data_IF_802068547790
#
_entry.id   IF_802068547790
#
_cell.length_a   1.000
_cell.length_b   1.000
_cell.length_c   1.000
_cell.angle_alpha   90.00
_cell.angle_beta   90.00
_cell.angle_gamma   90.00
#
_symmetry.space_group_name_H-M   'P 1'
#
loop_
_entity.id
_entity.type
_entity.pdbx_description
1 polymer ?
#
# COMPACT_ATOMS: atom_id res chain seq x y z
N UNK A 1 -7.74 -8.67 -13.49
CA UNK A 1 -9.19 -8.09 -12.46
C UNK A 1 -8.83 -8.67 -11.03
N UNK A 2 -9.25 -7.74 -10.11
CA UNK A 2 -9.30 -7.89 -9.04
C UNK A 2 -10.52 -8.16 -8.14
N UNK A 3 -10.86 -8.79 -7.35
CA UNK A 3 -12.28 -8.84 -6.63
C UNK A 3 -11.92 -8.56 -5.37
N UNK A 4 -13.42 -8.45 -4.70
CA UNK A 4 -13.24 -8.16 -3.28
C UNK A 4 -14.59 -8.59 -3.21
N UNK A 5 -15.30 -9.57 -2.19
CA UNK A 5 -16.92 -9.92 -2.27
C UNK A 5 -16.85 -9.85 -0.74
N UNK A 6 -17.77 -9.18 0.14
CA UNK A 6 -18.22 -8.29 1.71
C UNK A 6 -16.77 -8.70 2.39
N UNK A 7 -15.68 -7.78 2.06
CA UNK A 7 -14.76 -8.03 2.59
C UNK A 7 -14.39 -7.12 3.96
N UNK A 8 -14.25 -7.28 4.62
CA UNK A 8 -14.11 -6.49 6.02
C UNK A 8 -12.98 -6.68 6.67
N UNK A 9 -12.95 -5.82 7.75
CA UNK A 9 -11.25 -6.29 8.32
C UNK A 9 -11.02 -5.72 9.72
N UNK A 10 -11.99 -6.12 10.93
CA UNK A 10 -11.95 -5.68 12.08
C UNK A 10 -10.49 -5.92 13.26
N UNK A 11 -10.10 -5.36 14.04
CA UNK A 11 -8.96 -5.41 14.64
C UNK A 11 -9.53 -5.18 16.24
N UNK A 12 -8.75 -6.26 17.42
CA UNK A 12 -9.13 -6.26 18.66
C UNK A 12 -8.85 -4.75 19.40
N UNK A 13 -9.83 -3.96 19.95
CA UNK A 13 -9.36 -3.04 20.98
C UNK A 13 -8.53 -2.96 21.54
N UNK A 14 -7.48 -3.72 22.63
CA UNK A 14 -6.30 -4.19 22.97
C UNK A 14 -5.23 -3.76 21.90
N UNK A 15 -4.95 -4.13 20.59
CA UNK A 15 -4.21 -4.00 19.42
C UNK A 15 -4.04 -2.62 19.21
N UNK A 16 -4.90 -1.69 19.84
CA UNK A 16 -4.70 -0.28 19.34
C UNK A 16 -4.07 0.63 20.48
N UNK A 17 -3.54 0.13 21.51
CA UNK A 17 -2.29 0.58 22.53
C UNK A 17 -1.60 1.23 22.27
N UNK A 18 -0.83 2.21 21.84
CA UNK A 18 0.35 3.13 21.69
C UNK A 18 1.17 1.70 22.68
N UNK A 19 2.40 1.47 22.13
CA UNK A 19 3.30 0.36 23.19
C UNK A 19 3.76 1.46 24.62
N UNK A 20 3.19 1.41 25.59
CA UNK A 20 3.59 2.05 27.10
C UNK A 20 5.44 2.65 26.77
N UNK A 21 5.96 3.63 27.20
CA UNK A 21 7.07 3.91 27.33
C UNK A 21 7.32 3.12 28.22
N UNK A 22 9.26 2.86 28.74
CA UNK A 22 9.52 1.88 29.01
C UNK A 22 10.34 2.32 30.05
N UNK A 23 9.74 2.39 31.12
CA UNK A 23 9.78 3.20 32.69
C UNK A 23 9.01 3.12 34.20
N UNK A 24 7.65 2.06 34.04
CA UNK A 24 6.83 1.64 35.46
C UNK A 24 7.51 0.49 35.76
N UNK A 25 8.11 0.24 37.12
CA UNK A 25 8.82 -0.96 37.67
C UNK A 25 7.29 -1.55 38.22
N UNK A 26 7.02 -3.02 38.52
CA UNK A 26 5.80 -3.62 38.24
C UNK A 26 5.79 -3.80 40.25
N UNK A 27 4.58 -3.16 40.49
CA UNK A 27 3.52 -3.71 41.41
C UNK A 27 3.28 -5.00 41.83
N UNK A 28 3.98 -5.51 42.82
CA UNK A 28 3.57 -6.89 43.26
C UNK A 28 1.89 -6.81 43.66
N UNK A 29 1.10 -7.37 42.60
CA UNK A 29 -0.66 -7.91 42.77
C UNK A 29 -0.61 -9.15 42.88
N UNK A 30 -0.78 -9.71 44.27
CA UNK A 30 -1.42 -10.93 44.49
C UNK A 30 -2.53 -11.73 43.28
N UNK A 31 -2.51 -12.55 42.50
CA UNK A 31 -3.15 -12.92 41.68
C UNK A 31 -4.42 -13.90 42.74
N UNK A 32 -5.29 -12.82 42.69
CA UNK A 32 -6.75 -13.75 42.98
C UNK A 32 -7.37 -13.86 41.83
N UNK A 33 -7.45 -15.49 41.82
CA UNK A 33 -8.48 -16.56 40.74
C UNK A 33 -9.70 -16.01 41.25
N UNK A 34 -10.36 -15.01 40.78
CA UNK A 34 -11.89 -14.89 40.05
C UNK A 34 -12.32 -15.19 38.90
N UNK A 35 -13.30 -16.17 38.72
CA UNK A 35 -13.99 -16.52 36.88
C UNK A 35 -14.14 -14.89 36.64
N UNK A 36 -13.11 -14.38 35.34
CA UNK A 36 -13.32 -13.51 34.69
C UNK A 36 -14.43 -14.23 33.37
N UNK A 37 -15.78 -13.22 33.06
CA UNK A 37 -16.69 -13.33 31.97
C UNK A 37 -15.66 -13.30 30.93
N UNK A 38 -15.45 -13.88 30.00
CA UNK A 38 -14.78 -13.06 28.83
C UNK A 38 -16.03 -12.48 27.62
N UNK A 39 -16.36 -11.67 28.30
CA UNK A 39 -16.76 -11.04 27.47
C UNK A 39 -16.08 -10.95 25.85
N UNK A 40 -16.57 -10.85 24.55
CA UNK A 40 -16.04 -10.98 23.78
C UNK A 40 -14.97 -9.92 23.57
N UNK A 41 -13.58 -9.90 23.06
CA UNK A 41 -13.26 -8.35 23.04
C UNK A 41 -14.17 -7.21 22.17
N UNK A 42 -13.89 -6.38 22.43
CA UNK A 42 -14.40 -5.21 21.53
C UNK A 42 -13.67 -5.03 20.42
N UNK A 43 -14.17 -5.12 19.32
CA UNK A 43 -13.58 -5.14 17.89
C UNK A 43 -13.69 -3.65 17.31
N UNK A 44 -12.63 -3.06 16.98
CA UNK A 44 -12.70 -2.01 16.02
C UNK A 44 -12.65 -2.51 14.62
N UNK A 45 -13.75 -2.00 13.33
CA UNK A 45 -13.75 -2.37 12.53
C UNK A 45 -13.35 -1.33 11.63
N UNK A 46 -11.96 -1.44 10.88
CA UNK A 46 -11.34 -0.88 10.24
C UNK A 46 -11.75 -0.69 8.85
N UNK A 47 -12.51 -1.60 8.04
CA UNK A 47 -13.24 -1.78 6.65
C UNK A 47 -14.15 -1.96 7.02
N UNK A 48 -15.11 -1.74 6.54
CA UNK A 48 -16.83 -2.07 6.76
C UNK A 48 -16.88 -3.19 5.32
N UNK A 49 -17.86 -4.16 5.29
CA UNK A 49 -18.45 -4.99 4.46
C UNK A 49 -18.37 -3.75 2.91
N UNK A 50 -17.13 -4.71 2.18
CA UNK A 50 -16.81 -3.95 0.64
C UNK A 50 -17.47 -5.27 -0.17
N UNK A 51 -17.59 -4.67 -1.50
CA UNK A 51 -17.53 -5.37 -2.71
C UNK A 51 -17.29 -4.52 -3.97
N UNK A 52 -16.53 -5.23 -4.53
CA UNK A 52 -15.46 -4.30 -5.47
C UNK A 52 -14.91 -5.32 -6.30
N UNK A 53 -15.16 -4.91 -7.59
CA UNK A 53 -14.15 -5.08 -9.04
C UNK A 53 -13.69 -4.65 -9.83
N UNK A 54 -11.99 -4.53 -9.19
CA UNK A 54 -11.46 -3.52 -10.56
C UNK A 54 -10.87 -4.34 -11.50
N UNK A 55 -11.03 -4.08 -12.67
CA UNK A 55 -10.79 -4.08 -14.29
C UNK A 55 -9.75 -3.34 -14.73
N UNK A 56 -10.17 -2.06 -14.19
CA UNK A 56 -9.34 -0.91 -15.18
C UNK A 56 -7.81 -1.11 -14.64
N UNK A 57 -6.85 -0.43 -15.47
CA UNK A 57 -5.86 -0.54 -15.71
C UNK A 57 -5.45 0.13 -14.39
N UNK A 58 -5.58 1.57 -14.46
CA UNK A 58 -5.54 2.44 -12.82
C UNK A 58 -6.67 2.85 -12.37
N UNK A 59 -6.51 2.68 -11.05
CA UNK A 59 -7.53 2.66 -10.22
C UNK A 59 -6.59 3.06 -9.09
N UNK A 60 -7.44 4.55 -8.61
CA UNK A 60 -6.86 5.66 -7.15
C UNK A 60 -7.73 5.41 -6.28
N UNK A 61 -7.44 5.34 -4.74
CA UNK A 61 -7.77 5.32 -3.28
C UNK A 61 -7.71 6.90 -3.31
N UNK A 62 -8.53 7.52 -2.87
CA UNK A 62 -8.24 8.42 -2.09
C UNK A 62 -9.63 9.10 -0.70
N UNK A 63 -9.00 9.82 -0.08
CA UNK A 63 -9.83 9.43 1.41
C UNK A 63 -9.21 10.33 2.63
N UNK A 64 -9.55 10.67 3.84
CA UNK A 64 -8.89 11.22 4.81
C UNK A 64 -7.94 10.19 5.18
N UNK A 65 -6.85 10.65 6.08
CA UNK A 65 -5.63 9.92 6.30
C UNK A 65 -6.81 9.31 8.09
N UNK A 66 -6.37 7.60 8.22
CA UNK A 66 -7.13 7.07 9.04
C UNK A 66 -8.41 6.55 8.43
N UNK A 67 -8.59 6.82 7.28
CA UNK A 67 -10.07 6.18 7.05
C UNK A 67 -10.19 4.96 6.31
N UNK A 68 -8.60 4.25 6.31
CA UNK A 68 -8.84 2.22 5.63
C UNK A 68 -8.46 2.21 4.21
N UNK A 69 -7.83 3.39 3.52
CA UNK A 69 -6.95 3.44 2.21
C UNK A 69 -5.90 2.10 2.19
N UNK A 70 -4.67 2.43 3.04
CA UNK A 70 -4.22 1.31 3.30
C UNK A 70 -4.57 0.25 3.93
N UNK A 71 -5.49 -0.18 4.33
CA UNK A 71 -5.91 -1.35 4.80
C UNK A 71 -6.92 -2.03 3.49
N UNK A 72 -7.57 -1.22 2.64
CA UNK A 72 -7.84 -1.39 1.39
C UNK A 72 -6.85 -1.71 0.22
N UNK A 73 -5.76 -1.70 0.58
CA UNK A 73 -4.66 -1.86 -0.18
C UNK A 73 -3.58 -2.83 -0.41
N UNK A 74 -3.59 -3.14 1.09
CA UNK A 74 -2.76 -4.26 1.80
C UNK A 74 -3.72 -6.01 1.91
N UNK A 75 -4.97 -5.36 1.46
CA UNK A 75 -5.76 -6.66 1.17
C UNK A 75 -5.32 -7.15 -0.41
N UNK A 76 -5.12 -6.47 -1.35
CA UNK A 76 -4.74 -6.70 -1.99
C UNK A 76 -3.16 -7.36 -2.38
N UNK A 77 -2.57 -7.19 -1.85
CA UNK A 77 -1.51 -8.76 -1.62
C UNK A 77 -1.15 -9.25 -0.94
N UNK A 78 -2.43 -9.78 0.06
CA UNK A 78 -2.58 -10.49 1.16
C UNK A 78 -1.97 -10.12 2.44
N UNK A 79 -1.54 -8.57 2.60
CA UNK A 79 0.05 -8.16 3.59
C UNK A 79 -1.40 -8.08 4.80
N UNK A 80 -2.32 -7.91 4.22
CA UNK A 80 -3.82 -7.19 5.83
C UNK A 80 -4.78 -9.15 4.96
N UNK A 81 -5.26 -10.08 5.84
CA UNK A 81 -6.41 -10.48 5.12
C UNK A 81 -7.52 -10.02 6.30
N UNK A 82 -8.60 -10.24 5.00
CA UNK A 82 -9.77 -10.40 5.54
C UNK A 82 -10.39 -10.67 6.85
N UNK A 83 -10.98 -10.00 7.76
CA UNK A 83 -11.98 -10.89 8.85
C UNK A 83 -12.99 -11.43 8.45
N UNK A 84 -13.53 -10.50 7.11
CA UNK A 84 -15.00 -11.63 6.68
C UNK A 84 -14.49 -11.45 5.23
N UNK A 85 -15.45 -12.26 4.55
CA UNK A 85 -15.05 -12.18 3.06
C UNK A 85 -13.90 -12.79 1.98
N UNK A 86 -13.71 -12.45 0.80
CA UNK A 86 -12.36 -12.75 0.10
C UNK A 86 -11.89 -11.86 -0.69
N UNK A 87 -10.57 -11.70 -1.06
CA UNK A 87 -9.88 -11.27 -1.20
C UNK A 87 -9.51 -12.15 -2.66
N UNK A 88 -9.86 -11.89 -4.37
CA UNK A 88 -8.74 -12.35 -5.02
C UNK A 88 -8.35 -11.69 -6.33
N UNK A 89 -6.98 -12.56 -6.91
CA UNK A 89 -6.15 -11.26 -7.65
C UNK A 89 -5.94 -12.44 -8.96
N UNK A 90 -6.87 -11.90 -9.69
CA UNK A 90 -6.48 -13.12 -11.03
C UNK A 90 -6.90 -14.15 -10.74
N UNK A 91 -7.92 -14.55 -9.99
CA UNK A 91 -8.53 -15.62 -9.58
C UNK A 91 -7.75 -16.49 -8.67
N UNK A 92 -6.72 -15.64 -8.17
CA UNK A 92 -6.14 -16.37 -6.84
C UNK A 92 -6.78 -15.92 -5.61
N UNK A 93 -6.69 -16.54 -4.08
CA UNK A 93 -7.50 -15.79 -3.16
C UNK A 93 -6.28 -15.52 -2.36
N UNK A 94 -5.69 -14.50 -1.73
CA UNK A 94 -5.14 -13.73 -1.26
C UNK A 94 -4.62 -14.72 0.75
N UNK A 95 -5.72 -15.25 0.82
CA UNK A 95 -5.78 -16.21 2.20
C UNK A 95 -5.06 -17.71 1.97
N UNK A 96 -5.67 -18.33 0.28
CA UNK A 96 -5.40 -19.63 0.38
C UNK A 96 -3.84 -19.45 -0.45
N UNK A 97 -4.23 -18.91 -1.26
CA UNK A 97 -2.89 -18.68 -2.39
C UNK A 97 -1.64 -17.83 -1.85
N UNK A 98 -1.48 -17.04 -1.04
CA UNK A 98 -0.99 -15.67 -0.32
C UNK A 98 0.11 -15.73 -0.94
N UNK A 99 1.13 -16.69 -1.21
CA UNK A 99 2.29 -16.83 -1.96
C UNK A 99 2.29 -16.89 -3.21
N UNK A 100 1.13 -17.07 -3.90
CA UNK A 100 1.49 -16.99 -5.54
C UNK A 100 0.77 -15.86 -5.69
N UNK A 101 -0.11 -14.95 -5.13
CA UNK A 101 -0.72 -13.89 -4.77
C UNK A 101 0.50 -12.48 -4.96
N UNK A 102 1.84 -12.50 -3.68
CA UNK A 102 2.32 -11.58 -3.19
C UNK A 102 3.77 -11.81 -4.34
N UNK A 103 3.51 -12.84 -5.48
CA UNK A 103 4.36 -12.77 -6.72
C UNK A 103 4.03 -12.52 -7.63
N UNK A 104 2.28 -12.31 -7.92
CA UNK A 104 1.90 -11.23 -9.27
C UNK A 104 1.63 -10.18 -8.82
N UNK A 105 1.25 -9.28 -7.51
CA UNK A 105 1.31 -8.17 -6.87
C UNK A 105 2.04 -7.36 -6.18
N UNK A 106 3.16 -6.78 -6.93
CA UNK A 106 3.99 -5.84 -6.18
C UNK A 106 3.34 -5.13 -5.58
N UNK A 107 3.71 -4.49 -4.43
CA UNK A 107 3.42 -3.28 -3.50
C UNK A 107 4.43 -2.60 -2.85
N UNK A 108 4.74 -0.62 -3.15
CA UNK A 108 5.43 -0.12 -2.89
C UNK A 108 4.85 0.86 -1.71
N UNK A 109 5.87 0.79 -0.59
CA UNK A 109 5.02 1.35 0.39
C UNK A 109 5.52 2.76 0.27
N UNK A 110 4.79 3.70 1.38
CA UNK A 110 4.92 5.29 1.47
C UNK A 110 6.65 5.27 1.94
N UNK A 111 6.92 4.54 2.90
CA UNK A 111 8.27 4.78 3.45
C UNK A 111 9.49 3.65 2.63
N UNK A 112 9.88 4.61 1.55
CA UNK A 112 10.83 4.07 0.90
C UNK A 112 12.28 3.14 1.68
N UNK A 113 12.81 3.58 2.72
CA UNK A 113 13.48 3.09 3.69
C UNK A 113 13.59 2.03 4.12
N UNK A 114 12.24 1.36 4.52
CA UNK A 114 11.71 0.43 5.00
C UNK A 114 11.87 -0.60 4.09
N UNK A 115 12.04 -0.80 3.06
CA UNK A 115 11.53 -1.49 1.77
C UNK A 115 12.83 -1.75 1.60
N UNK A 116 14.00 -1.47 1.42
CA UNK A 116 15.58 -1.11 1.22
C UNK A 116 16.05 -1.91 2.24
N UNK A 117 16.87 -3.15 1.51
CA UNK A 117 17.72 -3.94 2.67
C UNK A 117 19.11 -4.16 2.13
N UNK A 118 19.43 -3.70 0.74
CA UNK A 118 21.06 -4.03 0.68
C UNK A 118 21.64 -2.52 0.62
N UNK A 119 23.08 -2.68 0.77
CA UNK A 119 24.00 -1.38 0.83
C UNK A 119 24.29 -0.91 -0.08
N UNK A 120 23.49 -1.17 -1.75
CA UNK A 120 23.63 -0.24 -2.59
C UNK A 120 22.50 -0.80 -3.58
N UNK A 121 22.06 -0.09 -4.62
CA UNK A 121 20.83 -0.14 -5.67
C UNK A 121 21.02 -1.28 -6.58
N UNK A 122 22.45 -1.40 -7.11
CA UNK A 122 22.62 -3.19 -7.80
C UNK A 122 22.14 -4.02 -7.26
N UNK A 123 22.58 -4.08 -5.71
CA UNK A 123 22.90 -5.14 -5.07
C UNK A 123 21.18 -5.58 -4.46
N UNK A 124 19.94 -4.07 -3.92
CA UNK A 124 18.84 -4.66 -3.65
C UNK A 124 18.06 -5.27 -5.06
N UNK A 125 18.10 -4.28 -6.47
CA UNK A 125 17.42 -4.90 -7.28
C UNK A 125 18.00 -6.51 -7.94
N UNK A 126 19.19 -7.05 -7.39
CA UNK A 126 19.88 -8.22 -7.53
C UNK A 126 18.87 -9.08 -6.78
N UNK A 127 19.18 -8.81 -5.33
CA UNK A 127 17.95 -9.57 -4.45
C UNK A 127 16.72 -9.89 -4.96
N UNK A 128 16.18 -9.09 -5.71
CA UNK A 128 14.74 -8.82 -6.61
C UNK A 128 14.91 -10.19 -7.68
N UNK A 129 15.75 -9.53 -8.39
CA UNK A 129 15.80 -10.78 -9.56
C UNK A 129 15.91 -12.00 -9.56
N UNK A 130 17.27 -12.38 -8.27
CA UNK A 130 17.30 -13.54 -7.13
C UNK A 130 15.74 -14.62 -7.51
N UNK A 131 14.83 -13.58 -7.36
CA UNK A 131 13.66 -14.61 -7.05
C UNK A 131 12.86 -14.89 -8.32
N UNK A 132 13.36 -14.56 -9.13
CA UNK A 132 12.62 -14.34 -10.73
C UNK A 132 12.97 -15.70 -11.42
N UNK A 133 12.24 -16.17 -12.37
CA UNK A 133 12.99 -17.37 -13.67
C UNK A 133 14.64 -17.27 -14.34
N UNK A 134 14.84 -15.92 -13.64
CA UNK A 134 16.19 -15.15 -15.27
C UNK A 134 17.07 -15.76 -14.37
N UNK A 135 18.03 -16.75 -15.35
CA UNK A 135 19.40 -17.48 -15.58
C UNK A 135 20.34 -16.88 -14.89
N UNK A 136 20.99 -17.12 -13.94
CA UNK A 136 21.83 -16.66 -13.37
C UNK A 136 23.56 -15.65 -14.44
N UNK A 137 23.05 -16.36 -15.50
CA UNK A 137 23.88 -15.45 -16.37
C UNK A 137 23.43 -14.29 -17.05
N UNK A 138 22.09 -14.07 -17.19
CA UNK A 138 21.73 -12.95 -17.46
C UNK A 138 20.89 -11.88 -16.10
N UNK A 139 20.92 -12.06 -15.25
CA UNK A 139 20.84 -11.41 -13.79
C UNK A 139 21.29 -10.00 -13.55
N UNK A 140 22.69 -10.22 -14.00
CA UNK A 140 23.24 -8.78 -14.25
C UNK A 140 22.71 -7.55 -15.19
N UNK A 141 22.85 -8.21 -16.11
CA UNK A 141 22.05 -7.32 -17.63
C UNK A 141 20.86 -6.82 -17.23
N UNK A 142 19.93 -7.61 -16.70
CA UNK A 142 18.57 -7.83 -16.17
C UNK A 142 18.66 -6.49 -15.05
N UNK A 143 19.55 -6.53 -14.14
CA UNK A 143 19.73 -5.42 -12.74
C UNK A 143 19.69 -4.38 -13.24
N UNK A 144 21.00 -3.85 -14.52
CA UNK A 144 20.95 -2.69 -15.29
C UNK A 144 20.12 -2.40 -15.92
N UNK A 145 19.34 -3.12 -16.67
CA UNK A 145 17.74 -2.77 -17.50
C UNK A 145 16.69 -2.16 -16.17
N UNK A 146 16.63 -3.27 -15.12
CA UNK A 146 15.77 -2.55 -14.06
C UNK A 146 15.92 -0.95 -13.45
N UNK A 147 17.29 -0.45 -13.57
CA UNK A 147 17.93 0.50 -12.98
C UNK A 147 18.01 1.15 -13.82
N UNK A 148 18.30 1.40 -15.26
CA UNK A 148 17.90 1.97 -16.03
C UNK A 148 16.52 2.80 -16.27
N UNK A 149 15.80 1.62 -16.28
CA UNK A 149 14.36 2.33 -16.43
C UNK A 149 13.66 3.02 -16.00
N UNK A 150 14.54 3.16 -14.47
CA UNK A 150 13.95 4.30 -13.30
C UNK A 150 14.83 5.24 -13.07
N UNK A 151 16.06 5.29 -14.08
CA UNK A 151 17.00 6.85 -14.51
C UNK A 151 18.51 6.60 -13.32
N UNK A 152 18.30 5.27 -12.30
CA UNK A 152 19.33 4.76 -11.53
C UNK A 152 20.73 4.37 -12.53
N UNK A 153 20.88 4.02 -13.37
CA UNK A 153 21.92 3.19 -13.57
C UNK A 153 23.38 3.79 -13.40
N UNK A 154 23.24 5.55 -12.80
CA UNK A 154 24.18 5.74 -12.70
C UNK A 154 24.65 5.89 -11.27
N UNK A 155 23.91 5.46 -10.48
CA UNK A 155 24.08 5.28 -8.81
C UNK A 155 23.93 4.06 -8.43
N UNK A 156 24.47 3.14 -9.54
CA UNK A 156 23.88 1.96 -8.93
C UNK A 156 24.75 1.12 -7.92
N UNK A 157 26.40 1.70 -7.82
CA UNK A 157 27.30 1.32 -6.69
C UNK A 157 27.29 2.89 -5.97
N UNK A 158 26.36 3.23 -5.67
CA UNK A 158 26.55 4.00 -4.64
C UNK A 158 25.81 3.76 -3.46
N UNK A 159 26.36 4.47 -2.13
CA UNK A 159 25.37 3.91 -0.98
C UNK A 159 24.20 4.23 -0.84
N UNK A 160 23.02 3.26 -0.57
CA UNK A 160 21.85 4.02 -0.48
C UNK A 160 21.17 4.60 0.35
N UNK A 161 22.14 5.08 1.39
CA UNK A 161 21.92 5.73 2.49
C UNK A 161 22.44 7.48 1.54
N UNK A 162 23.01 7.48 0.72
CA UNK A 162 23.29 8.89 0.00
C UNK A 162 22.37 9.16 -0.93
N UNK A 163 21.15 8.14 -1.24
CA UNK A 163 19.87 8.53 -2.55
C UNK A 163 19.69 9.18 -1.43
N UNK A 164 18.98 10.72 -2.78
CA UNK A 164 17.64 11.31 -1.46
C UNK A 164 16.69 10.66 -2.05
N UNK A 165 15.03 11.03 -1.31
CA UNK A 165 14.36 10.36 -0.61
C UNK A 165 13.50 10.15 -1.84
N UNK A 166 13.56 10.84 -3.19
CA UNK A 166 12.91 10.41 -4.35
C UNK A 166 13.49 9.34 -4.95
N UNK A 167 15.11 9.24 -5.16
CA UNK A 167 15.95 7.86 -5.27
C UNK A 167 15.66 6.68 -4.76
N UNK A 168 15.48 6.77 -3.77
CA UNK A 168 15.27 5.40 -2.45
C UNK A 168 13.82 5.38 -3.28
N UNK A 169 12.51 6.33 -3.52
CA UNK A 169 11.69 5.74 -3.88
C UNK A 169 11.54 5.06 -4.93
N UNK A 170 12.23 5.58 -5.96
CA UNK A 170 12.71 4.95 -7.52
C UNK A 170 13.33 3.44 -7.24
N UNK A 171 14.37 3.35 -6.25
CA UNK A 171 14.76 1.99 -6.19
C UNK A 171 14.15 1.36 -5.39
N UNK A 172 13.18 1.36 -4.38
CA UNK A 172 12.24 1.08 -3.96
C UNK A 172 11.15 -0.04 -5.05
N UNK A 173 10.63 0.32 -6.13
CA UNK A 173 9.84 0.46 -7.29
C UNK A 173 10.91 -0.33 -8.12
N UNK A 174 11.69 0.19 -8.65
CA UNK A 174 12.43 -0.72 -9.34
C UNK A 174 12.91 -2.25 -9.07
N UNK A 175 13.25 -2.34 -7.27
CA UNK A 175 12.99 -3.83 -6.98
C UNK A 175 11.79 -4.77 -6.83
N UNK A 176 10.24 -3.66 -7.05
CA UNK A 176 9.37 -4.38 -6.99
C UNK A 176 9.07 -4.67 -8.83
N UNK A 177 9.66 -3.67 -9.51
CA UNK A 177 9.73 -3.98 -10.61
C UNK A 177 10.10 -5.47 -11.80
N UNK A 178 11.65 -5.24 -11.10
CA UNK A 178 12.35 -6.44 -11.20
C UNK A 178 11.70 -7.85 -11.07
N UNK A 179 11.05 -7.98 -10.23
CA UNK A 179 9.98 -9.32 -9.93
C UNK A 179 9.13 -9.89 -11.30
N UNK A 180 8.76 -8.55 -12.35
CA UNK A 180 7.51 -8.71 -13.30
C UNK A 180 6.38 -9.03 -12.56
N UNK A 181 5.91 -7.56 -12.08
CA UNK A 181 4.00 -8.23 -11.16
C UNK A 181 3.73 -7.92 -12.76
N UNK A 182 2.13 -8.73 -12.01
CA UNK A 182 0.92 -8.22 -12.98
C UNK A 182 0.29 -6.94 -12.42
N UNK A 183 0.33 -6.72 -10.99
CA UNK A 183 -0.59 -5.38 -10.55
C UNK A 183 0.58 -5.19 -9.26
N UNK A 184 0.39 -3.76 -9.77
CA UNK A 184 1.48 -2.96 -8.69
C UNK A 184 0.41 -2.39 -8.17
N UNK A 185 0.86 -2.17 -6.65
CA UNK A 185 0.19 -1.42 -5.32
C UNK A 185 0.49 -0.20 -4.30
N UNK A 186 0.68 1.21 -4.52
CA UNK A 186 1.31 2.12 -4.36
C UNK A 186 0.04 2.70 -3.16
N UNK A 187 1.20 2.46 -1.64
CA UNK A 187 0.27 2.97 -0.71
C UNK A 187 1.28 4.16 -0.40
N UNK A 188 0.58 5.37 -0.98
CA UNK A 188 1.05 7.04 -0.95
C UNK A 188 2.63 7.29 -1.56
N UNK A 189 2.88 6.73 -2.74
CA UNK A 189 4.33 6.66 -3.19
C UNK A 189 4.78 8.04 -3.70
N UNK A 190 4.20 9.40 -2.96
CA UNK A 190 4.63 10.82 -3.07
C UNK A 190 4.56 11.46 -2.37
N UNK A 191 4.43 11.23 -1.06
CA UNK A 191 3.78 11.75 0.21
C UNK A 191 5.39 12.44 0.92
N UNK A 192 6.15 12.00 0.52
CA UNK A 192 7.65 12.52 1.21
C UNK A 192 8.50 12.82 0.04
N UNK A 193 7.69 13.22 -1.14
CA UNK A 193 8.53 13.71 -2.30
C UNK A 193 8.55 15.31 -2.27
N UNK A 194 9.40 15.58 -3.06
CA UNK A 194 9.82 17.14 -3.93
C UNK A 194 8.72 17.32 -5.11
N UNK A 195 8.12 18.31 -5.71
CA UNK A 195 7.15 18.53 -6.83
C UNK A 195 8.00 17.90 -8.22
N UNK A 196 9.54 17.86 -8.38
CA UNK A 196 10.25 17.09 -9.63
C UNK A 196 9.88 16.10 -9.44
N UNK A 197 10.51 15.09 -8.17
CA UNK A 197 10.48 13.68 -7.91
C UNK A 197 8.68 12.95 -8.08
N UNK A 198 7.64 13.82 -7.35
CA UNK A 198 6.86 13.36 -7.46
C UNK A 198 5.87 13.43 -9.38
N UNK A 199 6.38 14.46 -9.85
CA UNK A 199 5.99 14.87 -11.41
C UNK A 199 6.92 13.54 -12.06
N UNK A 200 7.87 12.95 -11.70
CA UNK A 200 8.46 12.26 -12.26
C UNK A 200 7.96 10.67 -11.98
N UNK A 201 7.78 10.47 -10.80
CA UNK A 201 7.11 9.14 -10.33
C UNK A 201 5.72 8.86 -10.77
N UNK A 202 4.86 10.04 -10.89
CA UNK A 202 3.56 9.84 -11.80
C UNK A 202 3.65 9.61 -12.94
N UNK A 203 4.51 10.52 -14.18
CA UNK A 203 4.76 10.32 -15.14
C UNK A 203 4.94 8.15 -15.21
N UNK A 204 6.24 8.34 -14.52
CA UNK A 204 6.40 7.04 -15.01
C UNK A 204 4.94 6.10 -14.48
N UNK A 205 4.02 5.91 -13.43
CA UNK A 205 2.95 5.25 -12.99
C UNK A 205 2.29 5.12 -14.33
N UNK A 206 2.13 6.32 -15.42
CA UNK A 206 1.69 6.50 -16.52
C UNK A 206 2.29 5.37 -17.51
N UNK A 207 3.16 4.86 -17.71
CA UNK A 207 3.88 4.54 -18.77
C UNK A 207 3.40 2.72 -18.17
N UNK A 208 3.25 2.38 -17.28
CA UNK A 208 3.72 1.21 -16.65
C UNK A 208 1.92 0.44 -17.68
N UNK A 209 2.67 -0.90 -17.86
CA UNK A 209 1.65 -1.50 -18.52
C UNK A 209 0.57 -2.80 -17.56
N UNK A 210 1.13 -2.45 -16.12
CA UNK A 210 0.20 -3.26 -15.43
C UNK A 210 -1.05 -2.65 -14.88
N UNK A 211 -2.06 -3.14 -14.52
CA UNK A 211 -2.58 -2.76 -13.33
C UNK A 211 -2.46 -2.34 -12.47
N UNK A 212 -2.49 -1.15 -12.08
CA UNK A 212 -1.88 0.06 -10.80
C UNK A 212 -3.25 0.46 -10.08
N UNK A 213 -2.87 0.08 -8.77
CA UNK A 213 -4.05 0.77 -7.50
C UNK A 213 -2.78 1.45 -6.90
N UNK A 214 -3.17 2.36 -6.59
CA UNK A 214 -2.57 3.69 -6.31
C UNK A 214 -3.14 4.67 -4.86
N UNK A 215 -2.76 4.27 -4.10
CA UNK A 215 -3.22 5.07 -2.34
C UNK A 215 -2.80 6.31 -2.58
N UNK A 216 -3.51 7.80 -2.78
CA UNK A 216 -3.08 8.56 -2.23
C UNK A 216 -3.90 9.68 -2.09
N UNK A 217 -3.18 11.06 -1.49
CA UNK A 217 -4.29 11.85 -1.25
C UNK A 217 -4.28 13.30 -2.10
N UNK A 218 -3.18 13.52 -2.91
CA UNK A 218 -3.23 13.91 -3.68
C UNK A 218 -4.38 14.08 -5.34
N UNK A 219 -4.91 14.66 -5.20
CA UNK A 219 -5.96 14.80 -6.03
C UNK A 219 -6.26 15.27 -7.14
N UNK A 220 -4.77 15.79 -7.80
CA UNK A 220 -4.84 16.06 -9.15
C UNK A 220 -3.70 14.54 -10.17
N UNK A 221 -3.11 13.82 -9.02
CA UNK A 221 -2.66 12.63 -10.03
C UNK A 221 -3.40 11.43 -9.56
N UNK A 222 -4.82 11.52 -8.59
CA UNK A 222 -5.85 10.78 -9.03
C UNK A 222 -7.14 11.08 -9.87
N UNK A 223 -6.84 12.05 -10.54
CA UNK A 223 -7.43 12.71 -11.69
C UNK A 223 -6.70 11.63 -12.60
N UNK A 224 -5.66 11.26 -12.93
CA UNK A 224 -5.17 10.59 -14.21
C UNK A 224 -5.33 9.39 -13.99
N UNK A 225 -5.93 8.60 -13.35
CA UNK A 225 -6.80 7.23 -12.72
C UNK A 225 -7.75 7.25 -13.99
N UNK A 226 -7.84 5.95 -14.29
CA UNK A 226 -9.49 5.32 -15.33
C UNK A 226 -10.50 5.18 -14.21
N UNK A 227 -10.35 4.90 -12.79
CA UNK A 227 -11.59 5.19 -11.64
C UNK A 227 -11.23 5.40 -10.59
N UNK A 228 -11.61 6.08 -9.75
CA UNK A 228 -11.46 6.61 -7.94
C UNK A 228 -12.33 5.91 -7.10
N UNK A 229 -11.78 5.54 -6.40
CA UNK A 229 -12.71 5.16 -4.87
C UNK A 229 -12.08 6.57 -4.29
N UNK A 230 -13.63 6.65 -3.08
CA UNK A 230 -13.30 7.40 -1.97
C UNK A 230 -13.78 6.61 -1.09
N UNK A 231 -12.73 6.75 -0.32
CA UNK A 231 -12.74 5.71 1.07
C UNK A 231 -12.96 6.55 2.52
N UNK A 232 -14.01 6.48 3.26
CA UNK A 232 -14.17 7.18 4.34
C UNK A 232 -14.69 6.35 5.71
N UNK A 233 -14.27 6.73 6.68
CA UNK A 233 -14.48 6.01 7.81
C UNK A 233 -15.07 4.39 7.80
N UNK A 234 -13.60 3.69 6.94
CA UNK A 234 -13.53 2.15 6.44
C UNK A 234 -14.62 1.97 5.23
N UNK A 235 -15.54 2.99 4.65
CA UNK A 235 -16.53 2.31 3.50
C UNK A 235 -16.03 3.21 2.51
N UNK A 236 -16.19 2.23 0.98
CA UNK A 236 -16.28 3.14 0.05
C UNK A 236 -17.38 4.00 -0.55
N UNK A 237 -17.33 5.16 0.17
CA UNK A 237 -18.40 6.20 -0.05
C UNK A 237 -18.76 6.33 -1.60
N UNK A 238 -17.66 6.48 -2.54
CA UNK A 238 -17.86 6.99 -3.75
C UNK A 238 -16.59 5.93 -4.78
N UNK A 239 -17.65 5.75 -6.41
CA UNK A 239 -16.94 4.60 -6.47
C UNK A 239 -17.15 5.21 -8.51
N UNK A 240 -16.20 5.83 -9.03
CA UNK A 240 -16.81 6.41 -10.47
C UNK A 240 -15.57 6.93 -11.54
N UNK A 241 -15.75 7.81 -12.07
CA UNK A 241 -14.90 8.52 -12.78
C UNK A 241 -14.19 9.49 -12.15
N UNK A 242 -13.04 9.46 -12.18
CA UNK A 242 -12.00 10.56 -11.88
C UNK A 242 -12.54 11.89 -11.19
N UNK A 243 -13.14 12.20 -11.72
CA UNK A 243 -13.79 14.07 -11.98
C UNK A 243 -14.75 13.85 -10.86
N UNK A 244 -16.14 12.74 -11.08
CA UNK A 244 -17.05 12.54 -10.33
C UNK A 244 -17.00 12.08 -8.82
N UNK A 245 -16.15 11.13 -8.71
CA UNK A 245 -15.28 10.47 -7.21
C UNK A 245 -14.48 12.12 -6.67
N UNK A 246 -13.54 12.33 -7.25
CA UNK A 246 -12.71 13.85 -6.09
C UNK A 246 -13.99 15.04 -6.23
N UNK A 247 -14.81 15.12 -7.26
CA UNK A 247 -16.16 16.22 -6.80
C UNK A 247 -16.24 15.42 -5.24
N UNK A 248 -17.12 14.95 -5.49
CA UNK A 248 -17.91 14.25 -4.16
C UNK A 248 -17.03 14.05 -2.72
N UNK A 249 -15.50 14.13 -3.27
CA UNK A 249 -14.66 13.47 -1.95
C UNK A 249 -14.76 15.13 -1.60
N UNK A 250 -14.90 16.09 -2.49
CA UNK A 250 -14.53 17.88 -1.92
C UNK A 250 -15.44 18.36 -1.38
N UNK A 251 -17.18 17.96 -1.99
CA UNK A 251 -18.19 17.85 -1.04
C UNK A 251 -18.30 17.11 0.43
N UNK A 252 -17.59 16.28 0.72
CA UNK A 252 -17.54 15.54 1.78
C UNK A 252 -16.53 16.41 3.08
N UNK A 253 -15.72 16.58 2.22
CA UNK A 253 -14.52 17.77 3.27
C UNK A 253 -15.29 18.96 3.67
N UNK A 254 -16.09 19.82 2.75
CA UNK A 254 -16.41 20.84 2.55
C UNK A 254 -17.79 20.72 3.60
N UNK A 255 -18.73 20.01 3.67
CA UNK A 255 -19.51 19.62 4.78
C UNK A 255 -19.06 19.25 6.29
N UNK A 256 -17.40 18.61 6.25
CA UNK A 256 -16.65 18.55 7.76
C UNK A 256 -16.81 19.66 8.13
N UNK A 257 -15.82 20.30 7.43
CA UNK A 257 -15.10 22.02 7.73
C UNK A 257 -16.47 22.82 8.83
N UNK A 258 -17.58 22.56 7.77
CA UNK A 258 -19.33 23.64 8.46
C UNK A 258 -19.38 23.22 9.73
N UNK A 259 -19.54 21.66 10.70
CA UNK A 259 -19.96 21.19 11.36
C UNK A 259 -18.65 21.16 12.21
N UNK A 260 -18.08 22.07 13.35
CA UNK A 260 -17.44 21.89 14.44
C UNK A 260 -17.21 20.74 15.12
N UNK A 261 -16.88 19.76 14.61
CA UNK A 261 -16.46 18.32 15.22
C UNK A 261 -15.20 18.69 15.56
N UNK A 262 -14.23 18.94 16.79
CA UNK A 262 -13.44 18.84 17.59
C UNK A 262 -12.79 17.85 17.26
N UNK A 263 -11.59 17.26 17.17
CA UNK A 263 -11.06 15.93 16.92
C UNK A 263 -10.86 14.83 18.72
#
# INVERSE_FOLDING_TARGET
MIELDAVSVAVPASASTPAASPGAEPASARRRWGRTDHGTPEEITILHPTTLSLTERSVAVIGANGSGKSTLARLLNGLVLPTRGYVRVHGLDTHDDGRAVRRMVGFVFSDAEAQLVMPTPREDVALSVRRTGVERSLRAERVEEVLGSVGLAHLADVSVHALSGGQKQLLALAGVLATEPRVLVFDEPTTLLDLRWRTHVTALLGRLEQQVVHVTHDLDTALLADRVLVVDHGRVVADGTPEASVAAYRELMATRVGTTDEP
#
